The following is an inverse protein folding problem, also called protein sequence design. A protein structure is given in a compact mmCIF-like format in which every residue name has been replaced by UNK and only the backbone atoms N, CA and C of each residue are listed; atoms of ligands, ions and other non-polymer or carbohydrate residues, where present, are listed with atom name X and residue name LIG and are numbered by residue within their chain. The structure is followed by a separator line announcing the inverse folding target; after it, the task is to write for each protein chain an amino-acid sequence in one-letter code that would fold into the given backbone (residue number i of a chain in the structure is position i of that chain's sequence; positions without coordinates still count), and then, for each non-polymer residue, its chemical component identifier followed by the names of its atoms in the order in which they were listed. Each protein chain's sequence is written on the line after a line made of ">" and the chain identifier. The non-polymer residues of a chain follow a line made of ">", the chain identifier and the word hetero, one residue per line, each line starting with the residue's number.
data_IF_921196438764
#
_entry.id   IF_921196438764
#
_cell.length_a   1.000
_cell.length_b   1.000
_cell.length_c   1.000
_cell.angle_alpha   90.00
_cell.angle_beta   90.00
_cell.angle_gamma   90.00
#
_symmetry.space_group_name_H-M   'P 1'
#
loop_
_entity.id
_entity.type
_entity.pdbx_description
1 polymer ?
#
# COMPACT_ATOMS: atom_id res chain seq x y z
N UNK A 1 2.21 0.36 -22.59
CA UNK A 1 3.14 1.82 -21.96
C UNK A 1 3.14 2.26 -20.60
N UNK A 2 3.16 2.14 -19.59
CA UNK A 2 3.64 2.30 -18.46
C UNK A 2 4.26 2.80 -17.07
N UNK A 3 4.33 3.29 -16.63
CA UNK A 3 5.14 4.30 -15.22
C UNK A 3 5.32 3.40 -14.15
N UNK A 4 6.90 3.99 -13.24
CA UNK A 4 7.43 3.06 -12.13
C UNK A 4 7.12 4.06 -11.49
N UNK A 5 6.32 4.56 -10.65
CA UNK A 5 6.29 5.62 -9.42
C UNK A 5 7.17 4.99 -7.93
N UNK A 6 8.28 5.51 -7.92
CA UNK A 6 8.98 5.68 -6.62
C UNK A 6 8.15 6.37 -5.45
N UNK A 7 7.74 5.67 -4.28
CA UNK A 7 6.98 5.98 -3.11
C UNK A 7 8.11 6.24 -1.78
N UNK A 8 8.16 7.39 -1.16
CA UNK A 8 8.88 7.71 -0.08
C UNK A 8 8.98 6.15 1.17
N UNK A 9 7.58 5.61 1.16
CA UNK A 9 7.52 4.15 1.71
C UNK A 9 8.29 2.95 2.18
N UNK A 10 9.16 3.40 0.86
CA UNK A 10 10.54 2.19 0.30
C UNK A 10 9.11 1.29 -0.77
N UNK A 11 8.18 1.25 -1.39
CA UNK A 11 7.59 0.36 -2.47
C UNK A 11 8.05 1.42 -3.57
N UNK A 12 9.07 0.48 -4.48
CA UNK A 12 9.21 0.75 -5.75
C UNK A 12 8.91 -0.27 -7.02
N UNK A 13 8.01 -0.96 -6.32
CA UNK A 13 7.88 -1.75 -7.34
C UNK A 13 6.73 -2.62 -8.06
N UNK A 14 5.78 -1.28 -8.16
CA UNK A 14 4.53 -1.46 -9.58
C UNK A 14 4.82 -0.51 -10.61
N UNK A 15 4.51 -1.80 -11.49
CA UNK A 15 4.52 -0.65 -12.86
C UNK A 15 2.68 -0.45 -13.25
N UNK A 16 2.57 0.74 -13.18
CA UNK A 16 1.04 1.27 -13.56
C UNK A 16 1.03 1.92 -15.39
N UNK A 17 0.17 0.92 -15.78
CA UNK A 17 -0.57 1.20 -16.85
C UNK A 17 -0.92 3.28 -16.95
N UNK A 18 -0.74 3.65 -18.02
CA UNK A 18 -1.54 5.01 -18.14
C UNK A 18 -3.01 4.83 -18.14
N UNK A 19 -3.52 4.10 -18.71
CA UNK A 19 -5.08 4.02 -18.68
C UNK A 19 -5.38 3.46 -17.35
N UNK A 20 -4.63 2.87 -16.30
CA UNK A 20 -5.44 2.35 -15.01
C UNK A 20 -4.92 3.74 -13.80
N UNK A 21 -4.63 4.72 -14.07
CA UNK A 21 -3.78 5.68 -13.85
C UNK A 21 -4.73 6.90 -14.13
N UNK A 22 -5.22 6.81 -15.33
CA UNK A 22 -6.40 7.76 -15.72
C UNK A 22 -7.58 7.19 -14.94
N UNK A 23 -8.20 5.98 -15.19
CA UNK A 23 -8.98 4.93 -14.05
C UNK A 23 -9.10 5.67 -12.52
N UNK A 24 -8.22 5.41 -12.40
CA UNK A 24 -7.50 6.24 -10.55
C UNK A 24 -8.15 7.80 -10.38
N UNK A 25 -7.68 8.54 -11.73
CA UNK A 25 -8.31 9.71 -11.04
C UNK A 25 -9.69 9.98 -11.85
N UNK A 26 -10.17 9.25 -12.17
CA UNK A 26 -11.38 9.53 -13.25
C UNK A 26 -12.50 8.89 -12.24
N UNK A 27 -12.23 8.04 -11.15
CA UNK A 27 -13.13 7.08 -10.27
C UNK A 27 -12.59 7.52 -9.01
N UNK A 28 -11.78 8.84 -8.70
CA UNK A 28 -10.96 8.87 -7.47
C UNK A 28 -12.23 8.70 -6.38
N UNK A 29 -13.06 9.79 -6.31
CA UNK A 29 -13.63 10.15 -5.16
C UNK A 29 -14.57 8.42 -4.74
N UNK A 30 -14.97 8.17 -6.03
CA UNK A 30 -15.90 6.93 -5.69
C UNK A 30 -15.29 5.60 -5.11
N UNK A 31 -14.04 5.75 -5.61
CA UNK A 31 -13.14 4.80 -4.94
C UNK A 31 -12.40 5.24 -3.55
N UNK A 32 -12.43 6.58 -3.51
CA UNK A 32 -12.26 7.06 -2.13
C UNK A 32 -12.81 6.56 -0.90
N UNK A 33 -14.56 6.78 -1.14
CA UNK A 33 -15.65 6.27 -0.49
C UNK A 33 -15.52 5.15 -0.01
N UNK A 34 -15.71 4.59 -1.19
CA UNK A 34 -15.27 2.34 -1.00
C UNK A 34 -14.27 2.36 -0.04
N UNK A 35 -12.92 2.51 -0.22
CA UNK A 35 -11.88 2.67 1.09
C UNK A 35 -12.27 2.96 2.46
N UNK A 36 -12.96 4.00 2.27
CA UNK A 36 -13.30 4.52 3.89
C UNK A 36 -14.47 3.77 4.47
N UNK A 37 -15.66 3.22 3.60
CA UNK A 37 -16.41 1.89 3.86
C UNK A 37 -15.98 0.81 4.73
N UNK A 38 -14.65 0.70 3.83
CA UNK A 38 -13.95 -0.90 3.80
C UNK A 38 -13.12 -0.71 5.54
N UNK A 39 -12.43 0.21 5.20
CA UNK A 39 -11.44 0.72 6.82
C UNK A 39 -12.38 1.16 8.13
N UNK A 40 -13.92 1.78 7.97
CA UNK A 40 -14.75 1.98 8.73
C UNK A 40 -15.26 -0.18 8.82
N UNK A 41 -15.72 -0.97 8.09
CA UNK A 41 -16.37 -2.48 8.77
C UNK A 41 -14.81 -3.12 9.22
N UNK A 42 -13.74 -2.82 8.88
CA UNK A 42 -12.54 -3.45 9.27
C UNK A 42 -12.31 -3.19 10.86
N UNK A 43 -12.76 -1.56 11.38
CA UNK A 43 -12.37 -0.90 12.35
C UNK A 43 -10.76 -0.43 12.21
N UNK A 44 -10.18 -0.21 11.44
CA UNK A 44 -8.75 0.12 10.86
C UNK A 44 -8.75 1.49 10.75
N UNK A 45 -7.60 2.11 10.75
CA UNK A 45 -7.47 3.57 10.99
C UNK A 45 -6.69 3.81 9.41
N UNK A 46 -6.82 4.57 8.74
CA UNK A 46 -6.17 5.11 8.17
C UNK A 46 -4.60 4.96 7.92
N UNK A 47 -4.28 5.80 8.72
CA UNK A 47 -3.15 6.36 9.42
C UNK A 47 -2.44 5.08 10.09
N UNK A 48 -3.26 4.29 10.35
CA UNK A 48 -2.83 2.79 10.96
C UNK A 48 -0.85 2.23 10.29
N UNK A 49 0.11 2.03 11.18
CA UNK A 49 1.17 1.57 10.51
C UNK A 49 1.01 0.77 9.75
N UNK A 50 1.40 0.77 8.42
CA UNK A 50 1.31 0.02 7.21
C UNK A 50 2.45 -1.42 7.96
N UNK A 51 1.57 -2.53 7.22
CA UNK A 51 2.70 -3.79 7.84
C UNK A 51 3.59 -3.48 6.86
N UNK A 52 4.93 -3.51 7.23
CA UNK A 52 5.63 -3.32 6.17
C UNK A 52 5.48 -4.38 5.69
N UNK A 53 6.36 -4.49 4.58
CA UNK A 53 7.04 -5.69 3.99
C UNK A 53 8.28 -6.03 4.94
N UNK A 54 7.83 -7.26 5.69
CA UNK A 54 8.83 -8.42 6.07
C UNK A 54 10.40 -7.62 6.10
N UNK A 55 11.15 -6.89 7.05
CA UNK A 55 12.17 -6.79 6.81
C UNK A 55 13.30 -7.77 6.64
N UNK A 56 12.96 -8.25 5.35
CA UNK A 56 14.68 -8.86 5.06
C UNK A 56 15.77 -8.31 5.35
N UNK A 57 16.19 -8.17 7.05
CA UNK A 57 17.39 -8.19 7.25
C UNK A 57 17.31 -8.70 8.69
N UNK A 58 18.55 -9.89 8.79
CA UNK A 58 18.30 -11.55 9.54
C UNK A 58 17.88 -10.54 10.91
N UNK A 59 17.41 -11.28 11.74
CA UNK A 59 17.01 -11.71 13.02
C UNK A 59 17.44 -13.38 13.52
N UNK A 60 18.26 -13.71 13.42
CA UNK A 60 18.73 -15.24 14.01
C UNK A 60 18.32 -15.32 15.33
N UNK A 61 17.03 -16.35 15.48
CA UNK A 61 16.16 -16.43 16.64
C UNK A 61 17.28 -17.48 17.60
N UNK A 62 18.35 -16.24 18.62
CA UNK A 62 19.32 -17.67 19.69
C UNK A 62 18.56 -17.07 21.08
N UNK A 63 17.36 -17.53 22.25
CA UNK A 63 17.79 -18.97 22.07
C UNK A 63 18.64 -18.81 23.67
N UNK A 64 17.18 -19.33 24.51
CA UNK A 64 17.30 -18.79 25.92
C UNK A 64 18.46 -18.84 26.58
N UNK A 65 19.27 -18.66 28.20
CA UNK A 65 19.87 -18.96 28.93
C UNK A 65 19.89 -17.56 29.58
#
# INVERSE_FOLDING_TARGET
>A
YGVQPTFSDGHSTGIFTWDYLYFLGAEQDKLWADYEARLAVAGASRDAPMPGKAAKTGASCGGSH
#
